data_IF_370147098025
#
_entry.id   IF_370147098025
#
_cell.length_a   1.000
_cell.length_b   1.000
_cell.length_c   1.000
_cell.angle_alpha   90.00
_cell.angle_beta   90.00
_cell.angle_gamma   90.00
#
_symmetry.space_group_name_H-M   'P 1'
#
loop_
_entity.id
_entity.type
_entity.pdbx_description
1 polymer ?
#
# COMPACT_ATOMS: atom_id res chain seq x y z
N UNK A 1 12.92 13.97 -2.83
CA UNK A 1 13.79 13.05 -2.84
C UNK A 1 13.43 11.91 -2.03
N UNK A 2 12.81 10.78 -2.38
CA UNK A 2 12.35 9.02 -1.86
C UNK A 2 13.40 8.13 -2.02
N UNK A 3 13.82 7.82 -1.01
CA UNK A 3 15.24 6.88 -1.19
C UNK A 3 15.13 6.00 0.18
N UNK A 4 15.16 4.81 -0.23
CA UNK A 4 15.58 4.25 0.89
C UNK A 4 17.25 3.79 1.79
N UNK A 5 17.82 4.48 1.49
CA UNK A 5 19.34 4.98 1.76
C UNK A 5 19.48 5.87 3.21
N UNK A 6 19.99 4.45 3.82
CA UNK A 6 20.78 5.22 5.26
C UNK A 6 20.68 6.60 5.85
N UNK A 7 21.65 7.35 4.72
CA UNK A 7 21.91 8.35 4.74
C UNK A 7 21.48 9.80 4.07
N UNK A 8 19.94 9.16 3.77
CA UNK A 8 19.04 10.54 3.41
C UNK A 8 18.52 10.95 4.06
N UNK A 9 18.40 12.18 4.19
CA UNK A 9 17.68 13.16 5.10
C UNK A 9 16.04 13.46 4.26
N UNK A 10 16.21 12.70 3.32
CA UNK A 10 14.71 12.65 2.60
C UNK A 10 14.04 11.58 3.19
N UNK A 11 12.61 11.55 2.97
CA UNK A 11 11.34 10.45 3.20
C UNK A 11 11.75 8.97 2.96
N UNK A 12 11.71 7.90 3.09
CA UNK A 12 11.83 6.65 2.94
C UNK A 12 10.36 6.37 1.87
N UNK A 13 10.46 5.25 0.71
CA UNK A 13 9.19 5.22 0.33
C UNK A 13 8.06 4.36 1.61
N UNK A 14 8.64 3.51 1.99
CA UNK A 14 8.08 3.49 3.23
C UNK A 14 7.17 4.40 3.72
N UNK A 15 7.73 5.37 4.18
CA UNK A 15 7.23 6.66 4.71
C UNK A 15 6.58 7.53 4.08
N UNK A 16 6.59 7.10 2.66
CA UNK A 16 5.55 7.58 2.01
C UNK A 16 4.43 7.28 1.97
N UNK A 17 4.23 6.16 1.36
CA UNK A 17 3.58 5.29 1.78
C UNK A 17 2.41 4.85 2.99
N UNK A 18 2.96 5.21 4.36
CA UNK A 18 2.28 5.52 5.74
C UNK A 18 1.28 6.80 5.61
N UNK A 19 2.00 8.12 5.49
CA UNK A 19 1.53 9.03 4.73
C UNK A 19 0.48 9.03 3.94
N UNK A 20 0.42 8.37 2.76
CA UNK A 20 -0.36 8.32 1.53
C UNK A 20 -1.57 7.72 2.40
N UNK A 21 -1.71 6.50 2.58
CA UNK A 21 -2.36 5.95 3.16
C UNK A 21 -3.42 6.59 4.08
N UNK A 22 -2.52 7.39 5.30
CA UNK A 22 -3.37 8.14 6.53
C UNK A 22 -4.35 9.32 5.71
N UNK A 23 -3.43 10.43 4.74
CA UNK A 23 -3.89 10.94 4.23
C UNK A 23 -5.18 10.65 3.29
N UNK A 24 -5.30 9.30 2.67
CA UNK A 24 -6.34 8.34 1.68
C UNK A 24 -7.63 8.56 3.17
N UNK A 25 -7.00 7.58 4.10
CA UNK A 25 -8.04 7.74 5.19
C UNK A 25 -8.95 8.81 6.35
N UNK A 26 -7.78 9.97 6.18
CA UNK A 26 -8.56 11.20 6.79
C UNK A 26 -9.41 12.07 6.10
N UNK A 27 -8.96 12.09 4.18
CA UNK A 27 -9.59 12.56 3.57
C UNK A 27 -11.01 12.09 3.07
N UNK A 28 -11.54 10.88 2.73
CA UNK A 28 -11.77 9.85 2.64
C UNK A 28 -13.25 9.08 3.92
N UNK A 29 -12.80 9.73 4.95
CA UNK A 29 -13.52 9.81 6.73
C UNK A 29 -13.72 7.88 6.65
N UNK A 30 -12.34 7.31 6.25
CA UNK A 30 -12.08 5.72 5.95
C UNK A 30 -11.48 5.78 7.81
N UNK A 31 -12.48 4.53 8.15
CA UNK A 31 -11.34 3.48 9.19
C UNK A 31 -10.42 3.28 8.88
N UNK A 32 -8.90 3.15 9.11
CA UNK A 32 -7.83 2.45 8.72
C UNK A 32 -7.47 1.23 9.04
N UNK A 33 -8.26 0.45 9.68
CA UNK A 33 -8.29 -0.55 10.28
C UNK A 33 -9.07 -1.97 9.95
N UNK A 34 -9.90 -1.23 8.45
CA UNK A 34 -10.96 -1.65 8.13
C UNK A 34 -10.56 -1.24 6.31
N UNK A 35 -9.56 -0.57 6.32
CA UNK A 35 -8.73 -0.50 4.95
C UNK A 35 -8.45 -1.72 4.40
N UNK A 36 -8.48 -2.00 2.88
CA UNK A 36 -7.84 -3.17 2.29
C UNK A 36 -6.95 -2.05 0.72
N UNK A 37 -5.63 -2.27 1.10
CA UNK A 37 -5.03 -1.89 0.00
C UNK A 37 -4.66 -2.77 -1.34
N UNK A 38 -4.42 -2.28 -1.90
CA UNK A 38 -3.85 -3.46 -3.12
C UNK A 38 -3.46 -2.53 -3.95
N UNK A 39 -2.21 -2.63 -4.29
CA UNK A 39 -1.40 -2.11 -5.38
C UNK A 39 -1.07 -2.64 -6.56
N UNK A 40 -2.21 -2.48 -7.76
CA UNK A 40 -1.74 -2.48 -9.22
C UNK A 40 -0.35 -1.77 -10.10
N UNK A 41 0.67 -3.14 -10.33
CA UNK A 41 1.83 -2.29 -11.20
C UNK A 41 1.64 -3.22 -12.20
N UNK A 42 1.58 -1.95 -13.42
CA UNK A 42 1.29 -2.53 -14.79
C UNK A 42 3.37 -2.32 -15.25
N UNK A 43 4.08 -3.60 -15.16
CA UNK A 43 5.10 -2.93 -15.45
C UNK A 43 5.38 -2.45 -17.16
N UNK A 44 6.07 -1.92 -17.71
CA UNK A 44 6.22 -1.41 -18.84
C UNK A 44 6.93 -2.79 -19.79
N UNK A 45 6.26 -3.16 -21.04
CA UNK A 45 7.25 -4.40 -21.43
C UNK A 45 7.14 -5.63 -20.89
N UNK A 46 5.99 -6.32 -21.40
CA UNK A 46 5.16 -7.26 -21.77
C UNK A 46 5.33 -8.20 -20.43
N UNK A 47 5.46 -7.78 -19.55
CA UNK A 47 6.09 -8.50 -17.67
C UNK A 47 4.18 -8.98 -17.19
N UNK A 48 3.42 -8.79 -17.84
CA UNK A 48 2.12 -8.67 -17.37
C UNK A 48 1.78 -7.87 -16.26
N UNK A 49 0.36 -8.47 -16.07
CA UNK A 49 -0.01 -7.33 -14.48
C UNK A 49 0.46 -7.91 -13.13
N UNK A 50 0.56 -6.83 -12.29
CA UNK A 50 1.30 -7.94 -11.15
C UNK A 50 0.17 -6.95 -9.66
N UNK A 51 -0.09 -7.66 -8.74
CA UNK A 51 -0.80 -7.23 -8.25
C UNK A 51 -0.54 -7.44 -6.30
N UNK A 52 -0.66 -7.02 -5.68
CA UNK A 52 0.20 -6.95 -4.28
C UNK A 52 -0.95 -6.54 -3.31
N UNK A 53 -1.20 -7.13 -2.16
CA UNK A 53 -1.62 -6.71 -1.22
C UNK A 53 -0.82 -6.20 -0.06
N UNK A 54 -0.94 -4.49 0.45
CA UNK A 54 -0.11 -3.84 1.10
C UNK A 54 -1.11 -3.94 2.50
N UNK A 55 0.33 -4.29 3.41
CA UNK A 55 -0.12 -4.32 4.65
C UNK A 55 0.47 -3.63 5.45
N UNK A 56 -0.10 -2.50 6.68
CA UNK A 56 0.28 -1.85 7.08
C UNK A 56 0.13 -2.12 8.70
N UNK A 57 0.76 -2.21 9.67
CA UNK A 57 0.66 -2.19 11.16
C UNK A 57 -0.01 -0.43 11.85
N UNK A 58 -1.34 -0.96 12.12
CA UNK A 58 -2.32 0.46 12.28
C UNK A 58 -1.66 0.73 14.11
N UNK A 59 -0.91 1.91 14.46
CA UNK A 59 -0.96 1.88 15.70
C UNK A 59 -1.59 3.58 15.92
N UNK A 60 -2.19 3.79 17.18
CA UNK A 60 -2.96 4.78 17.25
C UNK A 60 -3.60 5.97 16.01
N UNK A 61 -3.88 4.94 15.33
CA UNK A 61 -5.22 5.20 14.25
C UNK A 61 -4.28 5.90 12.52
N UNK A 62 -3.02 5.35 13.40
CA UNK A 62 -1.81 5.53 11.94
C UNK A 62 -1.22 4.50 11.38
N UNK A 63 -0.83 4.68 10.29
CA UNK A 63 0.15 3.39 9.24
C UNK A 63 0.97 3.20 9.03
N UNK A 64 1.79 2.30 9.24
CA UNK A 64 2.94 1.81 10.08
C UNK A 64 3.49 0.79 9.09
N UNK A 65 5.16 0.73 8.94
CA UNK A 65 5.39 -0.37 8.84
C UNK A 65 4.87 -0.97 7.05
N UNK A 66 4.58 -0.56 6.19
CA UNK A 66 4.39 -1.08 4.84
C UNK A 66 4.71 -2.44 4.30
N UNK A 67 4.15 -3.68 4.27
CA UNK A 67 4.69 -4.91 3.91
C UNK A 67 3.73 -5.63 2.50
N UNK A 68 4.67 -5.60 1.50
CA UNK A 68 3.89 -6.05 -0.30
C UNK A 68 3.71 -7.45 0.06
N UNK A 69 2.78 -8.29 -0.02
CA UNK A 69 2.36 -9.68 -0.72
C UNK A 69 2.30 -9.64 -2.20
N UNK A 70 2.73 -10.34 -3.00
CA UNK A 70 2.39 -10.80 -3.76
C UNK A 70 1.23 -11.48 -4.08
N UNK A 71 0.17 -11.20 -5.04
CA UNK A 71 -1.14 -12.01 -5.18
C UNK A 71 -1.52 -11.86 -6.12
N UNK A 72 -2.32 -12.79 -6.71
CA UNK A 72 -2.64 -13.34 -8.16
C UNK A 72 -4.02 -12.07 -8.61
N UNK A 73 -4.08 -12.09 -9.97
CA UNK A 73 -5.46 -11.36 -10.04
C UNK A 73 -6.73 -12.15 -9.93
N UNK A 74 -7.12 -13.46 -9.65
CA UNK A 74 -8.31 -14.11 -9.57
C UNK A 74 -8.19 -13.70 -7.43
N UNK A 75 -7.13 -13.50 -6.72
CA UNK A 75 -7.26 -13.79 -5.34
C UNK A 75 -7.59 -12.32 -5.04
N UNK A 76 -7.19 -10.99 -6.17
CA UNK A 76 -8.42 -9.27 -6.03
C UNK A 76 -9.47 -9.50 -6.31
N UNK A 77 -9.71 -10.56 -7.65
CA UNK A 77 -11.40 -10.78 -7.84
C UNK A 77 -12.06 -10.85 -6.43
N UNK A 78 -11.83 -12.26 -6.26
CA UNK A 78 -12.20 -12.81 -4.79
C UNK A 78 -12.47 -11.71 -3.54
N UNK A 79 -11.48 -11.16 -3.32
CA UNK A 79 -11.55 -10.19 -2.58
C UNK A 79 -12.64 -8.86 -2.51
N UNK A 80 -12.68 -8.30 -3.92
CA UNK A 80 -13.34 -7.47 -4.46
C UNK A 80 -14.87 -7.48 -3.95
N UNK A 81 -15.17 -8.56 -5.20
CA UNK A 81 -16.34 -9.09 -5.08
C UNK A 81 -17.49 -9.71 -3.89
N UNK A 82 -16.59 -9.85 -2.57
CA UNK A 82 -16.87 -10.74 -1.35
C UNK A 82 -16.89 -9.73 -0.35
N UNK A 83 -16.78 -8.00 -0.73
CA UNK A 83 -17.44 -6.73 0.07
C UNK A 83 -18.36 -5.98 -0.43
#
# INVERSE_FOLDING_TARGET
>A
MVTELPWNEGISISSAFEILFDQICESYYLNPQKVTYLEHRRERENKGEQWSLVHFDIINDQACNPRWQDVTESFVRAIVTYK
#
